data_IF_622902832291
#
_entry.id   IF_622902832291
#
_cell.length_a   1.000
_cell.length_b   1.000
_cell.length_c   1.000
_cell.angle_alpha   90.00
_cell.angle_beta   90.00
_cell.angle_gamma   90.00
#
_symmetry.space_group_name_H-M   'P 1'
#
loop_
_entity.id
_entity.type
_entity.pdbx_description
1 polymer ?
#
# COMPACT_ATOMS: atom_id res chain seq x y z
N UNK A 1 -1.88 13.80 -26.59
CA UNK A 1 -2.51 12.58 -25.70
C UNK A 1 -0.96 12.44 -24.71
N UNK A 2 -1.61 12.99 -23.67
CA UNK A 2 -0.92 12.72 -22.63
C UNK A 2 -0.31 10.98 -22.34
N UNK A 3 0.39 10.32 -22.55
CA UNK A 3 1.22 9.38 -21.88
C UNK A 3 1.10 8.90 -20.86
N UNK A 4 0.75 7.78 -20.37
CA UNK A 4 0.45 6.98 -19.02
C UNK A 4 1.93 6.81 -18.80
N UNK A 5 2.57 7.62 -18.11
CA UNK A 5 3.95 7.74 -17.54
C UNK A 5 3.64 7.54 -16.05
N UNK A 6 4.81 6.23 -15.56
CA UNK A 6 4.59 5.82 -14.20
C UNK A 6 6.60 6.10 -13.81
N UNK A 7 6.96 6.67 -12.92
CA UNK A 7 8.07 6.58 -12.37
C UNK A 7 8.13 5.65 -11.28
N UNK A 8 9.14 4.68 -10.98
CA UNK A 8 9.09 3.95 -10.11
C UNK A 8 10.97 4.00 -9.58
N UNK A 9 10.99 4.45 -8.14
CA UNK A 9 11.90 4.60 -7.32
C UNK A 9 11.96 3.19 -6.75
N UNK A 10 13.54 2.44 -6.62
CA UNK A 10 13.20 1.32 -6.62
C UNK A 10 13.18 0.45 -7.02
N UNK A 11 14.36 -0.28 -7.73
CA UNK A 11 14.08 -1.32 -8.68
C UNK A 11 14.07 -2.88 -8.08
N UNK A 12 14.12 -3.19 -6.66
CA UNK A 12 14.55 -4.47 -6.24
C UNK A 12 13.23 -5.38 -6.48
N UNK A 13 13.06 -5.91 -5.24
CA UNK A 13 11.40 -7.42 -5.87
C UNK A 13 10.79 -6.57 -5.87
N UNK A 14 9.90 -5.62 -4.81
CA UNK A 14 8.87 -4.99 -5.26
C UNK A 14 8.56 -4.27 -6.03
N UNK A 15 9.09 -3.28 -6.76
CA UNK A 15 9.12 -2.20 -7.51
C UNK A 15 9.56 -3.21 -8.97
N UNK A 16 10.20 -3.93 -9.18
CA UNK A 16 10.19 -4.55 -10.60
C UNK A 16 8.73 -5.68 -10.62
N UNK A 17 7.96 -6.03 -9.84
CA UNK A 17 7.14 -6.59 -9.47
C UNK A 17 5.71 -5.76 -9.69
N UNK A 18 5.57 -4.77 -8.87
CA UNK A 18 4.95 -3.52 -9.34
C UNK A 18 5.13 -3.12 -10.94
N UNK A 19 6.19 -2.98 -11.58
CA UNK A 19 6.31 -2.33 -13.31
C UNK A 19 5.91 -3.38 -14.12
N UNK A 20 5.83 -4.93 -13.54
CA UNK A 20 5.37 -5.88 -14.70
C UNK A 20 3.43 -5.90 -14.14
N UNK A 21 3.43 -5.64 -13.20
CA UNK A 21 1.86 -5.58 -12.86
C UNK A 21 1.46 -4.37 -13.17
N UNK A 22 1.92 -3.44 -13.63
CA UNK A 22 1.37 -2.28 -14.59
C UNK A 22 0.94 -2.60 -15.92
N UNK A 23 2.53 -2.97 -16.54
CA UNK A 23 2.74 -3.53 -18.03
C UNK A 23 1.84 -4.43 -18.24
N UNK A 24 1.31 -5.49 -17.44
CA UNK A 24 0.75 -6.80 -17.93
C UNK A 24 -0.47 -6.36 -17.56
N UNK A 25 -0.99 -5.31 -17.47
CA UNK A 25 -2.64 -5.10 -17.08
C UNK A 25 -2.58 -3.90 -17.96
N UNK A 26 -1.90 -3.50 -18.73
CA UNK A 26 -2.40 -2.40 -19.68
C UNK A 26 -2.35 -0.68 -18.77
N UNK A 27 -1.85 -0.47 -17.94
CA UNK A 27 -1.77 0.23 -16.94
C UNK A 27 -1.18 1.51 -17.26
N UNK A 28 0.39 1.43 -17.89
CA UNK A 28 1.25 2.10 -18.36
C UNK A 28 1.69 2.07 -19.75
N UNK A 29 1.91 3.47 -20.07
CA UNK A 29 2.68 3.34 -21.80
C UNK A 29 4.15 3.18 -21.22
N UNK A 30 4.62 3.87 -20.36
CA UNK A 30 6.17 4.54 -19.68
C UNK A 30 6.33 4.03 -18.47
N UNK A 31 7.28 3.31 -18.47
CA UNK A 31 7.56 2.91 -16.86
C UNK A 31 8.91 3.50 -16.92
N UNK A 32 9.74 4.25 -16.05
CA UNK A 32 10.89 4.63 -15.78
C UNK A 32 11.88 4.05 -14.00
N UNK A 33 12.51 3.21 -14.27
CA UNK A 33 13.06 2.85 -12.84
C UNK A 33 14.10 3.67 -12.81
N UNK A 34 14.05 4.17 -11.55
CA UNK A 34 15.87 4.88 -11.01
C UNK A 34 15.48 4.02 -9.41
N UNK A 35 17.24 4.03 -9.42
CA UNK A 35 17.65 3.19 -8.49
C UNK A 35 19.13 3.13 -8.27
N UNK A 36 19.72 3.56 -7.16
CA UNK A 36 21.29 4.02 -6.69
C UNK A 36 22.13 3.00 -7.09
N UNK A 37 21.40 1.42 -7.52
CA UNK A 37 22.13 0.38 -8.28
C UNK A 37 21.77 0.78 -9.62
N UNK A 38 22.45 1.84 -10.56
CA UNK A 38 22.01 1.45 -11.66
C UNK A 38 21.82 0.16 -12.83
N UNK A 39 23.01 -0.39 -12.66
CA UNK A 39 22.93 -1.77 -13.25
C UNK A 39 21.80 -2.65 -13.16
N UNK A 40 21.30 -2.60 -11.98
CA UNK A 40 20.26 -3.06 -11.43
C UNK A 40 18.94 -2.41 -12.12
N UNK A 41 18.96 -1.03 -12.02
CA UNK A 41 17.61 -0.66 -12.92
C UNK A 41 17.63 -0.73 -14.18
N UNK A 42 18.76 -0.73 -14.78
CA UNK A 42 18.78 -1.28 -16.43
C UNK A 42 18.77 -2.45 -16.73
N UNK A 43 18.98 -3.54 -15.41
CA UNK A 43 18.77 -5.15 -15.86
C UNK A 43 17.02 -5.37 -15.84
N UNK A 44 16.73 -4.68 -14.85
CA UNK A 44 15.04 -4.75 -14.53
C UNK A 44 14.19 -4.06 -15.38
N UNK A 45 14.81 -3.30 -16.40
CA UNK A 45 14.04 -2.32 -16.83
C UNK A 45 14.31 -3.24 -18.46
N UNK A 46 15.06 -3.28 -19.08
CA UNK A 46 15.67 -4.58 -20.03
C UNK A 46 14.50 -5.43 -20.09
N UNK A 47 15.02 -6.33 -18.77
CA UNK A 47 13.66 -7.72 -18.62
C UNK A 47 12.43 -7.48 -19.16
N UNK A 48 11.96 -6.08 -18.33
CA UNK A 48 10.49 -5.58 -18.62
C UNK A 48 10.11 -5.57 -19.92
N UNK A 49 10.84 -4.71 -20.80
CA UNK A 49 10.90 -4.27 -21.83
C UNK A 49 10.97 -5.43 -23.14
N UNK A 50 11.42 -6.48 -22.66
CA UNK A 50 11.43 -7.50 -23.52
C UNK A 50 10.06 -7.83 -23.15
N UNK A 51 9.75 -8.31 -22.38
CA UNK A 51 8.27 -9.30 -22.09
C UNK A 51 7.11 -8.23 -22.87
N UNK A 52 7.42 -6.96 -23.00
CA UNK A 52 5.83 -6.26 -23.63
C UNK A 52 5.95 -6.86 -25.29
N UNK A 53 6.85 -7.34 -25.72
CA UNK A 53 6.53 -7.88 -27.09
C UNK A 53 5.22 -9.10 -27.44
N UNK A 54 4.92 -9.41 -26.16
CA UNK A 54 4.02 -10.93 -25.52
C UNK A 54 3.02 -10.14 -24.64
N UNK A 55 2.54 -9.14 -24.36
CA UNK A 55 2.05 -8.38 -23.68
C UNK A 55 0.79 -7.78 -24.65
N UNK A 56 -0.35 -7.34 -24.21
CA UNK A 56 -1.36 -6.88 -24.75
C UNK A 56 -1.35 -5.34 -25.24
N UNK A 57 -0.70 -4.84 -24.45
CA UNK A 57 -0.38 -3.05 -24.65
C UNK A 57 1.28 -3.22 -25.39
N UNK A 58 1.43 -2.58 -25.78
CA UNK A 58 3.10 -1.42 -26.25
C UNK A 58 2.97 -0.75 -24.75
N UNK A 59 4.35 -0.75 -24.52
CA UNK A 59 4.88 0.29 -23.17
C UNK A 59 6.69 0.47 -23.52
N UNK A 60 6.75 1.55 -22.96
CA UNK A 60 8.42 1.80 -22.92
C UNK A 60 8.83 1.61 -21.31
N UNK A 61 9.56 0.68 -21.68
CA UNK A 61 10.55 0.60 -19.86
C UNK A 61 11.80 1.27 -20.34
N UNK A 62 12.47 1.81 -19.71
CA UNK A 62 14.01 2.00 -19.06
C UNK A 62 14.37 2.42 -17.60
N UNK A 63 15.54 2.31 -17.65
CA UNK A 63 15.99 3.21 -16.61
C UNK A 63 16.38 4.53 -16.48
N UNK A 64 16.56 5.13 -15.80
CA UNK A 64 16.06 6.53 -15.84
C UNK A 64 16.77 7.13 -14.43
N UNK A 65 16.65 8.63 -14.75
CA UNK A 65 17.06 9.45 -13.37
C UNK A 65 16.10 10.31 -12.75
N UNK A 66 16.24 10.96 -11.68
CA UNK A 66 15.42 12.09 -11.49
C UNK A 66 14.92 13.10 -12.46
N UNK A 67 15.37 13.43 -13.38
CA UNK A 67 15.10 14.19 -14.13
C UNK A 67 14.05 14.08 -15.15
N UNK A 68 13.80 12.98 -14.88
CA UNK A 68 12.90 11.64 -16.14
C UNK A 68 11.76 11.70 -15.25
N UNK A 69 11.44 11.61 -13.60
CA UNK A 69 10.03 11.89 -12.89
C UNK A 69 9.27 13.03 -13.06
N UNK A 70 9.87 14.34 -13.84
CA UNK A 70 8.82 15.49 -13.92
C UNK A 70 7.71 15.37 -14.79
N UNK A 71 7.57 14.93 -15.76
CA UNK A 71 6.35 14.45 -16.57
C UNK A 71 5.37 13.21 -16.21
N UNK A 72 6.13 12.80 -15.30
CA UNK A 72 5.63 11.55 -15.03
C UNK A 72 4.33 11.88 -14.01
N UNK A 73 3.16 10.89 -13.95
CA UNK A 73 1.89 11.05 -13.50
C UNK A 73 1.69 10.64 -12.62
N UNK A 74 2.25 9.62 -12.18
CA UNK A 74 2.46 8.76 -11.10
C UNK A 74 3.97 8.38 -10.30
N UNK A 75 4.00 8.77 -9.06
CA UNK A 75 5.23 8.53 -9.10
C UNK A 75 5.41 7.37 -7.52
N UNK A 76 6.04 6.19 -7.80
CA UNK A 76 6.03 5.12 -7.04
C UNK A 76 7.16 4.56 -6.09
N UNK A 77 7.41 4.90 -4.87
CA UNK A 77 8.52 4.84 -4.48
C UNK A 77 8.67 3.34 -3.26
N UNK A 78 9.90 2.69 -3.45
CA UNK A 78 9.66 1.13 -3.35
C UNK A 78 11.04 0.78 -3.40
N UNK A 79 11.67 2.12 -2.20
CA UNK A 79 13.00 1.68 -1.91
C UNK A 79 12.95 1.96 -0.19
N UNK A 80 13.95 0.91 -0.20
CA UNK A 80 14.01 0.59 1.36
C UNK A 80 14.56 -0.92 1.95
N UNK A 81 15.55 -1.31 2.66
CA UNK A 81 15.90 -2.21 3.40
C UNK A 81 14.55 -3.12 3.67
N UNK A 82 15.27 -4.44 3.38
CA UNK A 82 14.41 -5.73 3.45
C UNK A 82 14.54 -5.89 5.26
N UNK A 83 14.08 -6.06 6.32
CA UNK A 83 14.25 -6.83 7.70
C UNK A 83 14.94 -7.92 7.79
N UNK A 84 16.21 -8.26 8.10
CA UNK A 84 16.91 -9.55 8.48
C UNK A 84 16.38 -10.43 9.09
N UNK A 85 15.26 -11.48 9.04
CA UNK A 85 14.35 -12.40 9.51
C UNK A 85 15.83 -13.29 10.13
N UNK A 86 16.56 -13.55 9.73
CA UNK A 86 17.66 -14.43 10.49
C UNK A 86 18.18 -13.74 11.65
N UNK A 87 18.07 -12.28 11.72
CA UNK A 87 18.41 -11.96 13.37
C UNK A 87 17.06 -11.20 14.15
N UNK A 88 15.42 -11.75 13.51
CA UNK A 88 14.38 -11.48 14.07
C UNK A 88 14.25 -10.44 13.78
N UNK A 89 14.51 -9.77 13.11
CA UNK A 89 14.24 -8.42 12.47
C UNK A 89 12.77 -7.61 12.61
N UNK A 90 12.04 -6.91 12.84
CA UNK A 90 10.52 -5.79 12.48
C UNK A 90 11.52 -5.17 11.55
N UNK A 91 9.65 -4.72 10.87
CA UNK A 91 9.55 -3.27 10.02
C UNK A 91 10.49 -1.91 10.26
N UNK A 92 10.39 -2.26 12.00
CA UNK A 92 10.67 -0.64 13.05
C UNK A 92 12.36 -1.18 12.92
N UNK A 93 12.55 -2.26 12.69
CA UNK A 93 14.28 -2.30 13.11
C UNK A 93 15.22 -1.82 11.86
N UNK A 94 14.07 -1.47 10.85
CA UNK A 94 14.90 -0.70 9.62
C UNK A 94 14.41 0.50 9.11
N UNK A 95 13.81 1.45 10.37
CA UNK A 95 12.82 2.39 10.26
C UNK A 95 14.44 3.77 10.19
N UNK A 96 15.54 3.72 10.82
CA UNK A 96 16.90 4.42 10.92
C UNK A 96 17.36 4.44 8.98
N UNK A 97 17.54 3.30 8.26
CA UNK A 97 17.67 3.26 7.38
C UNK A 97 17.59 3.70 6.21
N UNK A 98 15.74 3.39 6.69
CA UNK A 98 14.72 3.61 5.78
C UNK A 98 14.70 5.49 5.67
N UNK A 99 14.45 6.13 6.59
CA UNK A 99 14.33 7.23 6.84
C UNK A 99 15.71 7.91 6.11
N UNK A 100 16.95 7.48 6.12
CA UNK A 100 18.18 7.87 5.83
C UNK A 100 17.84 8.36 4.00
N UNK A 101 17.83 6.74 3.52
CA UNK A 101 17.13 7.01 2.43
C UNK A 101 16.10 7.24 1.88
N UNK A 102 14.57 7.66 2.66
CA UNK A 102 13.52 8.55 1.97
C UNK A 102 14.36 10.06 2.40
N UNK A 103 15.22 10.68 2.95
CA UNK A 103 15.81 11.65 2.80
C UNK A 103 16.14 12.07 1.65
N UNK A 104 17.48 11.02 1.02
CA UNK A 104 17.62 11.32 -0.24
C UNK A 104 16.79 11.90 -1.58
N UNK A 105 15.97 10.63 -1.17
CA UNK A 105 14.44 10.44 -2.52
C UNK A 105 14.08 11.55 -2.14
N UNK A 106 13.75 12.11 -1.09
CA UNK A 106 13.08 13.57 -1.55
C UNK A 106 13.50 14.55 -1.37
N UNK A 107 14.99 15.05 -1.59
CA UNK A 107 15.59 15.94 -2.04
C UNK A 107 15.52 15.80 -3.48
N UNK A 108 15.52 14.58 -3.78
CA UNK A 108 16.00 14.65 -5.49
C UNK A 108 14.31 14.56 -5.88
N UNK A 109 13.34 14.57 -5.25
CA UNK A 109 12.05 14.88 -5.88
C UNK A 109 11.93 16.32 -5.93
N UNK A 110 12.41 16.79 -4.82
CA UNK A 110 12.16 18.46 -4.62
C UNK A 110 13.08 18.66 -5.98
N UNK A 111 14.03 18.69 -6.49
CA UNK A 111 14.86 19.20 -7.35
C UNK A 111 14.28 18.72 -8.74
N UNK A 112 13.73 17.45 -8.48
CA UNK A 112 13.28 17.38 -10.32
C UNK A 112 11.91 18.05 -10.83
N UNK A 113 11.69 18.96 -10.17
CA UNK A 113 10.28 19.55 -10.38
C UNK A 113 8.95 18.64 -10.79
N UNK A 114 8.85 17.84 -10.10
CA UNK A 114 7.62 16.55 -9.75
C UNK A 114 6.85 17.15 -8.98
N UNK A 115 5.22 16.85 -9.32
CA UNK A 115 4.64 18.03 -8.97
C UNK A 115 2.79 16.74 -8.93
N UNK A 116 2.65 15.55 -9.03
CA UNK A 116 2.04 14.37 -9.20
C UNK A 116 1.53 13.79 -8.14
N UNK A 117 0.67 12.52 -8.28
CA UNK A 117 0.70 11.53 -7.08
C UNK A 117 1.76 11.19 -6.84
N UNK A 118 2.12 10.79 -5.48
CA UNK A 118 3.03 9.99 -5.05
C UNK A 118 2.34 8.42 -3.82
N UNK A 119 2.96 7.75 -4.51
CA UNK A 119 2.16 6.41 -3.67
C UNK A 119 3.61 5.81 -3.35
N UNK A 120 3.70 5.84 -2.13
CA UNK A 120 4.42 4.77 -1.30
C UNK A 120 4.29 3.40 -0.76
N UNK A 121 5.04 2.51 -0.73
CA UNK A 121 4.99 1.18 -0.59
C UNK A 121 6.32 1.05 0.28
N UNK A 122 6.66 1.91 0.81
CA UNK A 122 8.40 1.62 1.39
C UNK A 122 8.13 1.36 2.68
N UNK A 123 9.19 0.64 3.51
CA UNK A 123 7.74 0.02 4.94
C UNK A 123 9.14 0.58 5.75
N UNK A 124 8.61 1.54 7.15
CA UNK A 124 6.95 0.93 7.68
C UNK A 124 6.53 2.19 6.82
N UNK A 125 5.28 1.69 6.07
CA UNK A 125 4.38 2.41 5.68
C UNK A 125 4.09 3.75 5.12
N UNK A 126 3.07 3.64 6.94
CA UNK A 126 2.51 4.95 7.13
C UNK A 126 3.19 6.18 7.69
N UNK A 127 4.36 5.56 8.65
CA UNK A 127 5.49 6.76 8.94
C UNK A 127 6.48 6.87 7.97
N UNK A 128 7.05 6.43 7.02
CA UNK A 128 7.65 7.20 5.78
C UNK A 128 6.89 7.82 4.96
N UNK A 129 5.31 7.35 4.90
CA UNK A 129 4.39 8.55 3.92
C UNK A 129 4.34 9.72 4.84
N UNK A 130 3.84 9.48 6.17
CA UNK A 130 4.14 10.99 7.04
C UNK A 130 5.19 11.45 6.79
N UNK A 131 6.35 10.91 7.08
CA UNK A 131 7.33 11.54 6.88
C UNK A 131 7.74 12.38 5.38
N UNK A 132 7.54 11.94 4.45
CA UNK A 132 7.40 12.38 3.54
C UNK A 132 6.81 13.19 2.65
N UNK A 133 5.71 13.02 3.02
CA UNK A 133 4.20 14.84 3.08
C UNK A 133 5.36 15.41 3.74
N UNK A 134 5.73 15.33 4.93
CA UNK A 134 6.21 16.38 5.67
C UNK A 134 7.19 17.01 5.41
N UNK A 135 8.47 16.69 5.11
CA UNK A 135 9.61 16.98 4.46
C UNK A 135 9.50 17.71 3.19
N UNK A 136 8.64 17.25 2.16
CA UNK A 136 8.32 17.70 1.05
C UNK A 136 7.27 18.96 0.61
N UNK A 137 6.48 19.02 2.19
CA UNK A 137 5.39 20.16 2.39
C UNK A 137 4.47 19.75 0.83
N UNK A 138 4.56 18.26 0.74
CA UNK A 138 3.41 17.96 0.12
C UNK A 138 1.93 17.47 -0.04
N UNK A 139 1.07 18.01 -0.79
CA UNK A 139 -0.42 18.28 -1.08
C UNK A 139 -0.94 16.71 -0.21
N UNK A 140 -1.59 16.90 1.07
CA UNK A 140 -2.25 14.89 1.50
C UNK A 140 -2.47 14.66 1.01
N UNK A 141 -3.58 14.86 -0.17
CA UNK A 141 -4.74 14.52 -1.42
C UNK A 141 -3.51 14.07 -2.15
N UNK A 142 -2.40 14.58 -2.71
CA UNK A 142 -1.30 13.65 -3.13
C UNK A 142 -0.50 12.93 -2.94
N UNK A 143 -1.04 12.54 -1.77
CA UNK A 143 0.45 11.30 -1.10
C UNK A 143 -0.32 10.56 -0.35
N UNK A 144 0.10 9.43 -1.14
CA UNK A 144 -0.58 8.01 0.20
C UNK A 144 -0.07 6.74 0.11
N UNK A 145 -0.14 6.08 0.60
CA UNK A 145 0.77 4.42 1.48
C UNK A 145 -0.77 3.41 0.50
N UNK A 146 -0.11 2.77 0.01
CA UNK A 146 -1.14 1.56 0.01
C UNK A 146 -1.41 0.43 1.22
N UNK A 147 -0.78 0.43 2.02
CA UNK A 147 -0.29 0.14 3.53
C UNK A 147 -1.36 -1.21 3.87
N UNK A 148 -2.58 -0.88 4.17
CA UNK A 148 -3.36 -2.19 4.64
C UNK A 148 -4.41 -2.93 3.44
N UNK A 149 -4.28 -1.96 2.25
CA UNK A 149 -4.89 -2.78 1.40
C UNK A 149 -4.46 -4.68 0.54
N UNK A 150 -3.28 -5.18 0.51
CA UNK A 150 -2.86 -6.36 0.33
C UNK A 150 -3.13 -6.74 2.37
N UNK A 151 -3.54 -6.27 3.23
CA UNK A 151 -3.82 -6.63 4.28
C UNK A 151 -4.97 -7.29 4.14
N UNK A 152 -6.01 -6.36 3.52
CA UNK A 152 -7.63 -6.45 3.73
C UNK A 152 -7.59 -7.79 2.66
N UNK A 153 -6.94 -7.83 1.43
CA UNK A 153 -7.07 -8.57 0.37
C UNK A 153 -6.54 -9.97 1.39
N UNK A 154 -5.50 -10.45 1.59
CA UNK A 154 -5.12 -11.36 3.03
C UNK A 154 -6.16 -12.18 4.29
N UNK A 155 -7.03 -10.60 4.43
CA UNK A 155 -7.86 -11.20 5.52
C UNK A 155 -9.27 -11.80 4.59
N UNK A 156 -9.75 -10.73 3.65
CA UNK A 156 -10.51 -11.60 2.97
C UNK A 156 -10.47 -12.88 2.29
N UNK A 157 -9.29 -13.23 2.19
CA UNK A 157 -8.68 -14.65 1.84
C UNK A 157 -9.31 -15.89 2.75
N UNK A 158 -8.48 -15.67 3.76
CA UNK A 158 -8.81 -15.92 5.17
C UNK A 158 -10.14 -16.17 5.55
N UNK A 159 -11.18 -15.26 5.41
CA UNK A 159 -11.92 -15.42 5.46
C UNK A 159 -12.84 -16.57 3.84
N UNK A 160 -12.70 -16.19 2.83
CA UNK A 160 -12.77 -16.74 2.02
C UNK A 160 -12.66 -18.65 1.97
N UNK A 161 -11.67 -18.80 2.43
CA UNK A 161 -10.40 -20.07 2.99
C UNK A 161 -11.94 -20.59 4.10
N UNK A 162 -12.12 -19.98 5.37
CA UNK A 162 -13.39 -20.45 5.88
C UNK A 162 -14.71 -20.66 5.94
N UNK A 163 -15.36 -19.89 4.88
CA UNK A 163 -16.73 -19.48 4.27
C UNK A 163 -16.82 -20.25 3.27
N UNK A 164 -15.91 -20.92 1.79
CA UNK A 164 -15.98 -21.24 1.32
C UNK A 164 -16.63 -19.73 -0.19
N UNK A 165 -16.75 -18.71 0.23
CA UNK A 165 -17.44 -17.42 -0.53
C UNK A 165 -16.10 -17.00 -0.54
N UNK A 166 -16.25 -16.58 -2.57
CA UNK A 166 -15.47 -16.11 -2.89
C UNK A 166 -14.14 -14.85 -2.27
N UNK A 167 -13.76 -14.87 -2.73
CA UNK A 167 -13.06 -13.07 -1.54
C UNK A 167 -13.45 -11.83 -1.88
N UNK A 168 -13.60 -12.02 -3.56
CA UNK A 168 -14.15 -10.76 -4.46
C UNK A 168 -15.83 -10.27 -3.43
N UNK A 169 -16.43 -11.36 -3.14
CA UNK A 169 -18.15 -11.03 -2.65
C UNK A 169 -17.93 -11.12 -0.97
N UNK A 170 -16.66 -10.62 -0.33
CA UNK A 170 -16.52 -10.39 0.94
C UNK A 170 -15.52 -8.72 1.03
N UNK A 171 -16.74 -7.91 1.64
CA UNK A 171 -16.49 -6.74 2.43
C UNK A 171 -15.65 -6.76 3.51
N UNK A 172 -14.26 -6.69 3.48
CA UNK A 172 -14.06 -6.57 5.18
C UNK A 172 -12.56 -6.31 4.49
N UNK A 173 -11.86 -5.08 5.42
CA UNK A 173 -10.84 -3.84 5.68
C UNK A 173 -9.89 -4.28 7.07
N UNK A 174 -8.60 -4.15 6.57
CA UNK A 174 -7.59 -3.85 7.92
C UNK A 174 -7.78 -2.69 7.68
N UNK A 175 -7.28 -2.05 9.07
CA UNK A 175 -7.57 -0.71 9.06
C UNK A 175 -6.35 -0.21 10.41
N UNK A 176 -6.10 1.14 10.34
CA UNK A 176 -4.81 1.49 11.45
C UNK A 176 -2.85 1.35 10.59
N UNK A 177 -2.41 0.64 11.30
CA UNK A 177 -1.06 0.05 10.86
C UNK A 177 -1.06 -0.82 9.90
N UNK A 178 -0.05 -0.29 8.91
CA UNK A 178 0.31 -2.09 7.76
C UNK A 178 1.78 -2.21 8.82
N UNK A 179 0.87 -3.00 9.86
CA UNK A 179 1.79 -3.78 10.71
C UNK A 179 1.28 -4.39 12.34
N UNK A 180 1.91 -4.54 13.54
CA UNK A 180 1.45 -5.46 14.54
C UNK A 180 0.34 -4.37 14.88
N UNK A 181 -0.22 -3.30 14.77
CA UNK A 181 -1.31 -2.80 15.75
C UNK A 181 -2.58 -2.93 14.96
N UNK A 182 -2.66 -3.39 13.07
CA UNK A 182 -3.64 -3.42 12.87
C UNK A 182 -4.86 -3.94 13.06
N UNK A 183 -5.68 -3.55 13.44
CA UNK A 183 -7.16 -3.96 13.50
C UNK A 183 -8.21 -4.03 12.26
N UNK A 184 -9.28 -5.08 12.55
CA UNK A 184 -10.32 -5.13 11.58
C UNK A 184 -11.51 -5.43 12.59
N UNK A 185 -12.18 -3.90 11.93
CA UNK A 185 -13.53 -3.17 12.22
C UNK A 185 -14.85 -4.33 11.87
N UNK A 186 -14.76 -5.91 12.65
CA UNK A 186 -15.77 -7.04 12.59
C UNK A 186 -17.25 -6.56 12.34
N UNK A 187 -17.58 -5.18 13.14
CA UNK A 187 -18.96 -5.02 12.66
C UNK A 187 -19.33 -3.95 11.46
N UNK A 188 -18.54 -3.97 10.70
CA UNK A 188 -18.52 -3.81 9.49
C UNK A 188 -18.13 -4.35 8.38
N UNK A 189 -18.13 -6.25 8.41
CA UNK A 189 -17.53 -7.27 7.65
C UNK A 189 -18.68 -7.11 7.32
N UNK A 190 -19.06 -7.46 5.88
CA UNK A 190 -20.17 -8.25 5.41
C UNK A 190 -20.30 -8.58 4.06
N UNK A 191 -20.98 -9.56 3.68
CA UNK A 191 -20.71 -10.38 2.51
C UNK A 191 -22.60 -10.57 1.76
N UNK A 192 -21.90 -9.71 0.36
CA UNK A 192 -23.70 -9.22 -0.06
C UNK A 192 -24.19 -8.09 0.56
N UNK A 193 -23.78 -7.51 1.00
CA UNK A 193 -24.33 -6.21 2.17
C UNK A 193 -24.59 -7.05 3.40
N UNK A 194 -25.24 -8.11 3.79
CA UNK A 194 -25.77 -8.73 4.97
C UNK A 194 -24.11 -8.64 5.96
N UNK A 195 -24.52 -7.99 7.29
CA UNK A 195 -23.27 -8.38 8.36
C UNK A 195 -23.29 -9.33 8.41
N UNK A 196 -21.52 -9.72 9.25
CA UNK A 196 -21.27 -10.81 9.41
C UNK A 196 -21.77 -11.49 10.57
N UNK A 197 -22.15 -10.61 11.60
CA UNK A 197 -22.47 -11.39 12.99
C UNK A 197 -23.59 -11.83 12.46
N UNK A 198 -24.76 -11.13 11.55
CA UNK A 198 -26.50 -11.20 11.76
C UNK A 198 -25.97 -13.16 10.58
N UNK A 199 -25.20 -13.13 9.75
CA UNK A 199 -24.50 -14.86 8.97
C UNK A 199 -24.21 -15.73 10.46
N UNK A 200 -23.34 -14.73 11.23
CA UNK A 200 -23.05 -16.46 12.48
C UNK A 200 -24.26 -16.49 13.05
N UNK A 201 -25.43 -15.34 12.79
CA UNK A 201 -26.77 -16.04 13.99
C UNK A 201 -27.52 -16.92 13.19
N UNK A 202 -27.72 -16.50 11.84
CA UNK A 202 -28.57 -17.04 11.19
C UNK A 202 -28.15 -18.18 10.16
N UNK A 203 -27.16 -18.55 9.98
CA UNK A 203 -26.01 -19.84 9.16
C UNK A 203 -25.24 -20.01 9.60
N UNK A 204 -25.86 -20.25 11.39
CA UNK A 204 -24.32 -20.92 11.86
C UNK A 204 -23.55 -22.43 11.40
N UNK A 205 -24.60 -23.37 10.62
CA UNK A 205 -23.56 -24.33 10.24
C UNK A 205 -22.74 -23.77 9.40
N UNK A 206 -22.19 -22.41 7.96
CA UNK A 206 -21.40 -21.82 7.98
C UNK A 206 -20.56 -21.36 8.60
N UNK A 207 -21.34 -20.20 9.16
CA UNK A 207 -20.89 -18.70 10.13
C UNK A 207 -20.45 -18.98 11.55
N UNK A 208 -20.98 -20.03 12.24
CA UNK A 208 -20.92 -19.97 13.56
C UNK A 208 -19.70 -20.60 14.05
N UNK A 209 -19.08 -21.41 13.39
CA UNK A 209 -17.65 -21.67 14.31
C UNK A 209 -16.62 -20.59 13.41
N UNK A 210 -16.77 -19.43 12.69
CA UNK A 210 -15.42 -18.44 12.79
C UNK A 210 -15.07 -18.17 13.77
N UNK A 211 -13.53 -18.32 14.17
CA UNK A 211 -13.13 -17.73 15.19
C UNK A 211 -12.27 -16.09 14.23
N UNK A 212 -13.13 -15.26 14.44
CA UNK A 212 -12.58 -14.21 14.03
C UNK A 212 -10.86 -14.01 14.51
N UNK A 213 -10.69 -14.27 15.53
CA UNK A 213 -9.08 -13.68 15.93
C UNK A 213 -8.16 -14.16 15.61
N UNK A 214 -8.51 -16.18 14.98
CA UNK A 214 -7.58 -16.58 14.05
C UNK A 214 -7.77 -16.56 12.75
N UNK A 215 -8.70 -15.72 12.38
CA UNK A 215 -8.55 -15.40 10.80
C UNK A 215 -8.13 -13.63 10.72
N UNK A 216 -8.29 -12.89 11.18
CA UNK A 216 -7.39 -11.59 11.55
C UNK A 216 -5.93 -11.75 11.78
N UNK A 217 -4.93 -12.98 12.41
CA UNK A 217 -3.91 -12.93 12.91
C UNK A 217 -3.55 -13.96 11.59
N UNK A 218 -4.27 -15.08 10.94
CA UNK A 218 -3.91 -15.59 9.57
C UNK A 218 -4.03 -14.53 8.33
N UNK A 219 -4.63 -13.13 8.69
CA UNK A 219 -4.41 -12.13 7.25
C UNK A 219 -2.86 -11.55 7.58
N UNK A 220 -2.51 -11.61 8.62
CA UNK A 220 -1.31 -10.41 9.38
C UNK A 220 -0.03 -12.03 9.14
N UNK A 221 0.28 -12.74 9.66
CA UNK A 221 1.13 -13.86 9.17
C UNK A 221 1.10 -14.13 7.94
N UNK A 222 0.07 -14.12 6.84
CA UNK A 222 0.47 -14.41 5.00
C UNK A 222 1.84 -13.16 4.94
N UNK A 223 2.00 -12.04 5.39
CA UNK A 223 3.13 -11.50 5.25
C UNK A 223 4.46 -11.96 5.36
N UNK A 224 4.51 -12.00 7.12
CA UNK A 224 5.67 -13.01 7.30
C UNK A 224 6.41 -14.40 7.05
N UNK A 225 5.02 -15.11 6.78
CA UNK A 225 5.21 -16.51 5.72
C UNK A 225 5.97 -16.28 4.47
N UNK A 226 5.42 -15.63 3.67
CA UNK A 226 5.84 -15.13 2.22
C UNK A 226 7.38 -14.60 2.47
N UNK A 227 7.80 -13.42 3.29
CA UNK A 227 9.22 -13.35 3.38
C UNK A 227 9.81 -14.31 4.14
N UNK A 228 9.38 -14.95 4.84
CA UNK A 228 10.51 -15.86 5.32
C UNK A 228 10.50 -17.30 4.15
N UNK A 229 9.67 -17.55 3.53
CA UNK A 229 9.52 -18.57 2.75
C UNK A 229 10.54 -17.98 1.44
N UNK A 230 10.34 -17.60 0.83
CA UNK A 230 10.84 -16.50 -0.53
C UNK A 230 11.76 -15.12 -0.50
N UNK A 231 11.52 -14.87 0.88
CA UNK A 231 12.74 -13.55 0.83
C UNK A 231 11.79 -12.13 0.45
N UNK A 232 10.89 -11.82 -0.09
CA UNK A 232 10.02 -10.68 -0.26
C UNK A 232 8.48 -11.07 -0.41
N UNK A 233 7.84 -10.30 -0.22
CA UNK A 233 6.22 -10.07 -1.07
C UNK A 233 6.33 -9.28 -2.53
N UNK A 234 5.89 -9.60 -3.08
CA UNK A 234 5.84 -9.26 -4.62
C UNK A 234 5.02 -9.30 -5.32
N UNK A 235 3.98 -10.33 -5.69
CA UNK A 235 2.51 -10.62 -6.29
C UNK A 235 1.80 -9.93 -6.18
N UNK A 236 1.46 -10.12 -4.38
CA UNK A 236 0.01 -8.97 -4.17
C UNK A 236 0.52 -7.80 -4.30
N UNK A 237 1.58 -7.21 -3.66
CA UNK A 237 1.76 -5.85 -3.71
C UNK A 237 1.44 -5.23 -5.00
N UNK A 238 2.30 -5.93 -6.01
CA UNK A 238 2.17 -5.86 -7.89
C UNK A 238 0.93 -5.70 -8.10
N UNK A 239 -0.35 -6.60 -7.69
CA UNK A 239 -1.34 -6.78 -7.84
C UNK A 239 -1.92 -5.19 -7.25
N UNK A 240 -1.83 -4.70 -5.87
CA UNK A 240 -2.07 -3.45 -4.96
C UNK A 240 -2.16 -2.26 -5.69
N UNK A 241 -0.78 -1.94 -6.30
CA UNK A 241 0.01 -1.11 -7.09
C UNK A 241 -1.17 -1.20 -8.33
N UNK A 242 -1.04 -2.10 -9.23
CA UNK A 242 -2.20 -2.29 -10.15
C UNK A 242 -3.43 -1.33 -10.04
N UNK A 243 -4.05 -1.89 -8.95
CA UNK A 243 -5.74 -1.99 -8.84
C UNK A 243 -5.51 -0.02 -8.27
N UNK A 244 -4.73 0.45 -7.34
CA UNK A 244 -4.80 1.72 -7.04
C UNK A 244 -4.40 2.53 -8.39
N UNK A 245 -3.83 2.32 -9.14
CA UNK A 245 -3.07 2.67 -10.37
C UNK A 245 -4.20 3.17 -11.39
N UNK A 246 -4.95 1.72 -11.01
CA UNK A 246 -6.41 1.84 -12.31
C UNK A 246 -7.25 2.96 -11.33
N UNK A 247 -7.64 2.85 -10.48
CA UNK A 247 -8.51 3.53 -9.75
C UNK A 247 -8.10 4.93 -9.90
N UNK A 248 -6.83 5.46 -10.01
CA UNK A 248 -6.24 6.97 -10.43
C UNK A 248 -6.84 7.18 -11.97
N UNK A 249 -6.27 6.36 -12.73
CA UNK A 249 -5.78 6.47 -14.21
C UNK A 249 -7.32 6.64 -15.03
N UNK A 250 -8.45 5.65 -13.89
CA UNK A 250 -9.59 5.72 -14.69
C UNK A 250 -10.57 6.54 -13.85
N UNK A 251 -10.33 7.27 -13.14
CA UNK A 251 -10.91 8.53 -12.28
C UNK A 251 -12.25 7.88 -12.03
N UNK A 252 -11.89 6.41 -11.33
CA UNK A 252 -13.01 5.33 -11.00
C UNK A 252 -13.64 6.24 -9.52
N UNK A 253 -13.00 7.19 -8.62
CA UNK A 253 -13.93 7.13 -6.89
C UNK A 253 -13.74 6.25 -6.23
N UNK A 254 -12.83 4.87 -6.73
CA UNK A 254 -13.05 3.81 -6.10
C UNK A 254 -12.59 4.30 -4.68
N UNK A 255 -13.33 3.03 -3.40
CA UNK A 255 -12.74 3.10 -2.15
C UNK A 255 -11.87 1.64 -2.12
N UNK A 256 -11.18 2.39 -1.52
CA UNK A 256 -9.80 1.06 -1.16
C UNK A 256 -9.50 1.75 0.25
N UNK A 257 -8.89 0.68 1.21
CA UNK A 257 -7.82 0.90 1.93
C UNK A 257 -6.60 1.14 1.92
N UNK A 258 -6.17 2.52 1.88
CA UNK A 258 -4.98 3.58 2.05
C UNK A 258 -4.63 3.89 3.39
N UNK A 259 -2.97 4.38 3.32
CA UNK A 259 -3.18 4.94 4.66
C UNK A 259 -2.60 6.89 3.93
N UNK A 260 -3.84 7.38 4.56
CA UNK A 260 -4.02 9.02 4.53
C UNK A 260 -3.44 9.83 5.60
N UNK A 261 -3.68 11.15 5.45
CA UNK A 261 -3.31 11.96 6.88
C UNK A 261 -4.78 12.13 7.42
N UNK A 262 -5.19 11.81 8.87
CA UNK A 262 -6.47 12.28 9.16
C UNK A 262 -6.23 13.82 9.82
N UNK A 263 -7.46 14.32 9.21
CA UNK A 263 -8.07 15.63 9.84
C UNK A 263 -9.17 15.90 10.91
N UNK A 264 -9.19 14.49 11.24
CA UNK A 264 -10.80 14.67 12.40
C UNK A 264 -11.69 13.33 12.39
N UNK A 265 -11.32 12.72 11.05
CA UNK A 265 -11.62 11.45 11.25
C UNK A 265 -11.54 10.54 12.38
N UNK A 266 -12.36 9.50 12.48
CA UNK A 266 -12.53 8.57 13.50
C UNK A 266 -12.12 9.43 15.18
N UNK A 267 -11.86 10.82 15.20
CA UNK A 267 -11.58 11.56 16.44
C UNK A 267 -9.90 11.56 15.92
N UNK A 268 -9.23 11.33 15.42
CA UNK A 268 -7.44 11.16 15.18
C UNK A 268 -7.56 12.31 14.12
N UNK A 269 -6.16 13.15 14.49
CA UNK A 269 -5.81 14.23 13.97
C UNK A 269 -3.95 14.37 13.44
N UNK A 270 -3.81 14.15 12.56
CA UNK A 270 -2.34 14.87 12.58
C UNK A 270 -1.54 13.20 12.34
N UNK A 271 -1.90 12.55 11.62
CA UNK A 271 -1.54 10.76 11.56
C UNK A 271 -2.12 10.41 10.09
N UNK A 272 -0.83 9.75 9.59
CA UNK A 272 -1.15 8.64 8.73
C UNK A 272 -1.54 7.26 9.11
N UNK A 273 -2.79 7.10 8.84
CA UNK A 273 -3.32 5.89 8.95
C UNK A 273 -4.26 5.26 7.57
N UNK A 274 -4.51 3.77 7.67
CA UNK A 274 -5.10 3.08 6.77
C UNK A 274 -6.29 2.94 6.80
N UNK A 275 -7.43 3.72 6.11
CA UNK A 275 -8.75 3.80 6.60
C UNK A 275 -9.70 3.76 5.07
N UNK A 276 -10.84 3.80 4.81
CA UNK A 276 -11.15 3.47 3.60
C UNK A 276 -11.80 4.42 2.87
N UNK A 277 -10.68 5.14 1.69
CA UNK A 277 -10.40 6.42 1.19
C UNK A 277 -10.93 6.37 -0.62
N UNK A 278 -11.55 7.88 -0.75
CA UNK A 278 -12.09 7.58 -2.66
C UNK A 278 -10.83 8.25 -3.15
N UNK A 279 -10.64 7.42 -4.42
CA UNK A 279 -9.36 7.18 -5.12
C UNK A 279 -9.68 7.90 -6.70
N UNK A 280 -9.13 8.83 -7.08
CA UNK A 280 -9.52 9.18 -8.49
C UNK A 280 -8.06 9.52 -8.97
N UNK A 281 -8.32 10.43 -10.24
CA UNK A 281 -6.91 11.01 -11.05
C UNK A 281 -6.90 12.19 -9.99
N UNK A 282 -7.40 12.75 -8.98
CA UNK A 282 -6.37 13.85 -8.34
C UNK A 282 -5.83 13.29 -6.74
N UNK A 283 -5.85 11.94 -6.83
CA UNK A 283 -5.56 11.46 -5.83
C UNK A 283 -6.52 10.49 -4.45
N UNK A 284 -6.47 11.31 -3.40
CA UNK A 284 -7.57 11.02 -2.55
C UNK A 284 -8.42 12.15 -2.45
N UNK A 285 -9.92 11.58 -2.78
CA UNK A 285 -10.86 12.55 -3.23
C UNK A 285 -12.08 12.81 -1.28
N UNK A 286 -11.48 11.65 -0.89
CA UNK A 286 -12.08 11.74 0.50
C UNK A 286 -12.11 10.86 1.29
N UNK A 287 -12.56 10.42 2.68
CA UNK A 287 -12.51 9.54 3.46
C UNK A 287 -13.87 8.71 3.34
N UNK A 288 -14.39 7.69 3.70
CA UNK A 288 -15.39 7.10 3.96
C UNK A 288 -15.29 6.70 5.56
N UNK A 289 -16.07 7.11 6.32
CA UNK A 289 -15.54 6.98 8.18
C UNK A 289 -16.55 5.69 8.19
N UNK A 290 -16.20 4.60 8.96
CA UNK A 290 -16.79 4.01 8.78
C UNK A 290 -17.63 3.63 10.41
N UNK A 291 -18.24 3.61 10.79
CA UNK A 291 -19.01 3.34 12.14
C UNK A 291 -18.77 2.65 12.82
N UNK A 292 -17.71 2.53 13.70
CA UNK A 292 -16.53 1.34 14.54
C UNK A 292 -17.60 1.62 15.83
N UNK A 293 -17.62 0.47 16.56
CA UNK A 293 -18.42 0.60 17.88
C UNK A 293 -17.14 0.96 18.69
N UNK A 294 -17.11 1.05 20.28
CA UNK A 294 -16.28 1.61 21.24
C UNK A 294 -15.13 0.77 20.95
N UNK A 295 -14.99 -0.86 21.41
CA UNK A 295 -14.07 -1.24 21.31
C UNK A 295 -13.09 -0.87 20.22
N UNK A 296 -13.72 -1.33 19.05
CA UNK A 296 -13.13 -0.80 17.38
C UNK A 296 -12.47 0.69 17.32
N UNK A 297 -12.59 1.56 17.82
CA UNK A 297 -12.46 2.88 18.24
C UNK A 297 -11.49 3.14 18.87
N UNK A 298 -11.43 2.07 19.96
CA UNK A 298 -10.04 1.80 21.00
C UNK A 298 -8.90 1.72 20.22
N UNK A 299 -9.39 -0.09 19.69
CA UNK A 299 -8.21 -0.37 18.55
C UNK A 299 -7.43 0.33 17.67
N UNK A 300 -8.43 1.03 16.85
CA UNK A 300 -7.86 2.25 15.87
C UNK A 300 -7.19 3.57 16.97
N UNK A 301 -7.65 3.79 17.74
CA UNK A 301 -6.98 5.22 18.46
C UNK A 301 -5.85 4.56 18.77
N UNK A 302 -5.62 3.03 19.51
CA UNK A 302 -4.44 2.63 19.97
C UNK A 302 -3.17 2.39 18.35
N UNK A 303 -3.61 1.76 17.75
CA UNK A 303 -2.69 1.73 15.92
C UNK A 303 -2.44 3.08 15.22
N UNK A 304 -3.23 4.17 15.98
CA UNK A 304 -3.04 5.78 15.79
C UNK A 304 -1.75 6.12 16.38
N UNK A 305 -2.02 5.54 17.71
CA UNK A 305 -1.00 6.44 18.89
C UNK A 305 0.39 5.67 18.51
N UNK A 306 0.45 4.39 18.28
CA UNK A 306 1.90 3.63 17.52
C UNK A 306 2.00 4.58 16.38
N UNK A 307 1.55 4.42 15.65
CA UNK A 307 2.30 5.45 14.47
C UNK A 307 2.49 6.64 14.63
N UNK A 308 1.49 7.51 15.30
CA UNK A 308 2.19 9.08 15.69
C UNK A 308 3.57 8.95 16.38
N UNK A 309 3.82 8.00 17.55
CA UNK A 309 5.25 7.62 18.09
C UNK A 309 6.41 7.29 17.31
N UNK A 310 6.02 6.75 16.76
CA UNK A 310 7.07 5.77 15.19
C UNK A 310 7.38 7.33 14.27
N UNK A 311 6.62 7.97 14.00
CA UNK A 311 6.68 9.14 13.12
C UNK A 311 7.47 10.32 14.08
N UNK A 312 6.98 10.80 15.25
CA UNK A 312 7.60 11.24 15.90
C UNK A 312 9.35 10.92 16.02
N UNK A 313 9.43 9.79 16.44
CA UNK A 313 11.02 8.91 16.28
C UNK A 313 11.31 9.21 14.99
N UNK A 314 10.30 8.92 14.09
CA UNK A 314 11.11 9.15 12.24
C UNK A 314 11.67 10.85 12.57
N UNK A 315 11.63 11.86 12.71
CA UNK A 315 12.35 13.16 12.95
C UNK A 315 13.28 13.30 13.55
N UNK A 316 13.46 12.47 14.12
CA UNK A 316 14.70 12.84 15.38
C UNK A 316 16.04 11.87 14.53
N UNK A 317 15.85 11.17 13.53
CA UNK A 317 16.99 10.17 13.16
C UNK A 317 17.32 11.22 11.80
#
# INVERSE_FOLDING_TARGET
IHTRKIAIIGAGHVGSHAGYALISQGLAEEIVYIDIDEKKARAQALDLYDSTVYLPKRALVYAGDYSDIKDAQLLIVAAGPLPDMSKGQTRMDTLRQTIEIVKNIAENIRMSGYTGIIVNISNPADVVTHYLQHVLDWPSNQIFSTSTTLDSARLRRALADKTGIDQKSIYAYALGEHGESQMVPWSMVSIAGKPLFELMKEEPETFGSLNLKEIADAGKAGGWIILGGKGSTEFGIGATIAEVTRAIFGDENRVLPVSVLLNGEYGQTDVYASVPAVLNRNGIAGIVELSLNEEEKEQFAASCKTMRENYELSLTL
#
